data_IF_523472505308
#
_entry.id   IF_523472505308
#
_cell.length_a   1.000
_cell.length_b   1.000
_cell.length_c   1.000
_cell.angle_alpha   90.00
_cell.angle_beta   90.00
_cell.angle_gamma   90.00
#
_symmetry.space_group_name_H-M   'P 1'
#
loop_
_entity.id
_entity.type
_entity.pdbx_description
1 polymer ?
#
# COMPACT_ATOMS: atom_id res chain seq x y z
N UNK A 1 -0.42 0.11 7.47
CA UNK A 1 -0.17 0.74 6.18
C UNK A 1 -0.15 0.08 4.88
N UNK A 2 0.06 0.20 3.48
CA UNK A 2 -0.88 0.10 2.51
C UNK A 2 0.24 -0.22 1.66
N UNK A 3 0.45 -1.51 1.08
CA UNK A 3 1.33 -1.76 0.04
C UNK A 3 1.32 -2.53 -1.15
N UNK A 4 1.88 -2.70 -2.16
CA UNK A 4 1.59 -3.73 -3.74
C UNK A 4 2.81 -4.64 -3.15
N UNK A 5 2.24 -5.93 -3.31
CA UNK A 5 3.67 -6.90 -3.36
C UNK A 5 4.02 -7.00 -5.25
N UNK A 6 5.34 -6.58 -4.91
CA UNK A 6 5.76 -6.97 -6.14
C UNK A 6 6.49 -8.13 -6.72
N UNK A 7 6.97 -8.97 -5.54
CA UNK A 7 7.48 -10.41 -5.70
C UNK A 7 7.09 -11.23 -4.54
N UNK A 8 7.07 -12.85 -5.27
CA UNK A 8 6.86 -13.53 -3.78
C UNK A 8 8.16 -14.77 -4.02
N UNK A 9 8.56 -14.40 -2.86
CA UNK A 9 10.09 -15.91 -2.81
C UNK A 9 10.10 -16.58 -2.00
N UNK A 10 10.27 -17.67 -2.05
CA UNK A 10 11.08 -18.67 -1.18
C UNK A 10 12.77 -18.82 -0.76
N UNK A 11 13.18 -17.79 0.22
CA UNK A 11 14.45 -17.79 0.64
C UNK A 11 15.14 -18.59 1.63
N UNK A 12 16.06 -18.99 1.03
CA UNK A 12 17.20 -20.05 2.12
C UNK A 12 17.84 -19.40 2.97
N UNK A 13 17.08 -19.39 4.39
CA UNK A 13 18.35 -18.79 5.69
C UNK A 13 18.83 -19.70 6.63
N UNK A 14 20.55 -19.56 6.71
CA UNK A 14 21.24 -20.35 7.90
C UNK A 14 22.70 -20.41 6.63
N UNK A 15 23.24 -21.13 7.71
CA UNK A 15 25.05 -21.33 6.82
C UNK A 15 25.15 -23.13 6.63
N UNK A 16 24.88 -23.52 7.71
CA UNK A 16 24.81 -25.21 8.33
C UNK A 16 23.95 -25.68 7.97
N UNK A 17 22.52 -25.02 8.14
CA UNK A 17 21.51 -26.27 8.06
C UNK A 17 20.55 -25.14 7.61
N UNK A 18 19.89 -25.23 6.28
CA UNK A 18 19.31 -24.18 5.21
C UNK A 18 17.61 -24.26 5.46
N UNK A 19 16.88 -23.24 6.24
CA UNK A 19 15.44 -23.49 6.69
C UNK A 19 14.74 -22.46 5.80
N UNK A 20 13.93 -22.89 4.74
CA UNK A 20 13.39 -22.00 4.28
C UNK A 20 11.80 -21.11 4.48
N UNK A 21 12.11 -20.22 3.91
CA UNK A 21 11.39 -19.16 4.44
C UNK A 21 10.33 -18.48 2.97
N UNK A 22 9.29 -18.56 2.89
CA UNK A 22 8.46 -17.64 2.24
C UNK A 22 8.09 -16.35 2.92
N UNK A 23 8.53 -15.40 1.92
CA UNK A 23 8.29 -14.61 1.82
C UNK A 23 7.78 -13.41 1.02
N UNK A 24 7.19 -12.38 0.99
CA UNK A 24 6.57 -11.37 0.08
C UNK A 24 7.71 -9.99 0.05
N UNK A 25 7.76 -9.35 -1.07
CA UNK A 25 8.91 -8.29 -1.07
C UNK A 25 7.20 -7.00 -1.49
N UNK A 26 7.39 -6.50 -0.63
CA UNK A 26 5.95 -5.03 -0.64
C UNK A 26 6.91 -4.26 -0.93
N UNK A 27 6.47 -3.04 -1.55
CA UNK A 27 6.49 -1.74 -1.89
C UNK A 27 5.72 -0.87 -1.23
N UNK A 28 6.21 -0.02 -0.47
CA UNK A 28 5.19 0.96 0.07
C UNK A 28 4.49 2.00 -0.52
N UNK A 29 3.23 1.98 0.20
CA UNK A 29 2.38 3.43 -0.24
C UNK A 29 2.44 4.58 0.49
N UNK A 30 2.32 5.61 0.45
CA UNK A 30 2.84 6.76 1.66
C UNK A 30 1.45 7.02 2.16
N UNK A 31 1.63 7.44 3.79
CA UNK A 31 0.62 8.19 4.33
C UNK A 31 -0.64 8.36 3.15
N UNK A 32 -2.51 8.23 3.09
CA UNK A 32 -3.18 8.92 2.43
C UNK A 32 -2.84 10.54 2.58
N UNK A 33 -2.85 11.13 1.57
CA UNK A 33 -3.10 12.82 1.31
C UNK A 33 -4.61 13.12 2.46
N UNK A 34 -3.93 14.00 4.08
CA UNK A 34 -5.25 14.28 4.38
C UNK A 34 -6.40 15.30 3.51
N UNK A 35 -5.28 16.27 3.12
CA UNK A 35 -6.00 17.61 2.73
C UNK A 35 -7.41 16.93 1.15
N UNK A 36 -6.69 16.20 0.65
CA UNK A 36 -7.70 15.50 -0.18
C UNK A 36 -8.79 14.37 0.28
N UNK A 37 -7.95 13.73 1.45
CA UNK A 37 -9.56 13.31 2.10
C UNK A 37 -10.40 13.99 2.52
N UNK A 38 -10.14 15.07 3.46
CA UNK A 38 -10.50 15.98 3.76
C UNK A 38 -11.62 16.95 2.71
N UNK A 39 -10.99 17.05 1.69
CA UNK A 39 -12.14 17.84 0.72
C UNK A 39 -12.58 16.95 -0.31
N UNK A 40 -12.33 15.47 -0.47
CA UNK A 40 -13.62 14.56 -1.21
C UNK A 40 -15.00 14.39 0.11
N UNK A 41 -14.86 14.58 1.20
CA UNK A 41 -15.91 14.41 2.51
C UNK A 41 -15.34 13.10 3.13
N UNK A 42 -14.10 12.59 2.87
CA UNK A 42 -13.86 11.17 3.40
C UNK A 42 -14.01 10.37 2.26
N UNK A 43 -14.45 10.80 1.12
CA UNK A 43 -15.02 9.66 0.09
C UNK A 43 -13.46 9.40 -0.35
N UNK A 44 -12.45 10.05 -0.91
CA UNK A 44 -11.40 9.69 -1.62
C UNK A 44 -10.12 9.95 -0.54
N UNK A 45 -8.99 8.53 -0.48
CA UNK A 45 -7.77 8.31 0.10
C UNK A 45 -7.13 8.40 -0.77
N UNK A 46 -6.17 9.38 -1.15
CA UNK A 46 -4.80 9.09 -2.40
C UNK A 46 -3.48 9.14 -1.77
N UNK A 47 -3.07 8.29 -2.34
CA UNK A 47 -1.32 7.82 -1.90
C UNK A 47 -0.55 7.96 -3.11
N UNK A 48 0.56 8.10 -2.97
CA UNK A 48 2.19 7.75 -4.07
C UNK A 48 2.42 6.48 -3.69
N UNK A 49 3.02 5.74 -4.84
CA UNK A 49 3.52 4.87 -4.71
C UNK A 49 5.37 5.20 -3.90
N UNK A 50 5.76 4.78 -3.22
CA UNK A 50 7.15 4.99 -2.47
C UNK A 50 7.90 4.27 -3.22
N UNK A 51 9.30 4.91 -3.72
CA UNK A 51 10.95 3.60 -3.81
C UNK A 51 11.26 3.38 -2.13
N UNK A 52 10.30 2.72 -1.75
CA UNK A 52 10.57 1.84 -0.29
C UNK A 52 10.24 0.22 -0.47
N UNK A 53 11.26 -0.71 -0.20
CA UNK A 53 11.00 -2.33 -0.17
C UNK A 53 10.70 -2.10 0.68
N UNK A 54 10.01 -3.61 1.34
CA UNK A 54 10.23 -4.35 2.48
C UNK A 54 10.51 -5.68 1.72
N UNK A 55 10.60 -6.58 2.74
CA UNK A 55 10.74 -8.03 3.17
C UNK A 55 9.98 -8.45 4.58
N UNK A 56 8.93 -9.34 3.96
CA UNK A 56 7.68 -9.62 5.16
C UNK A 56 7.78 -11.05 5.10
N UNK A 57 7.34 -11.72 5.86
CA UNK A 57 7.15 -13.23 6.09
C UNK A 57 5.67 -13.05 5.21
N UNK A 58 5.09 -14.14 4.53
CA UNK A 58 4.00 -14.08 3.56
C UNK A 58 2.81 -13.93 4.76
N UNK A 59 2.98 -14.73 5.76
CA UNK A 59 1.57 -14.97 6.69
C UNK A 59 1.50 -13.65 7.88
N UNK A 60 2.50 -12.63 7.05
CA UNK A 60 2.02 -11.32 7.90
C UNK A 60 0.83 -10.34 7.18
N UNK A 61 0.58 -10.66 5.50
CA UNK A 61 -0.60 -10.15 5.04
C UNK A 61 -1.65 -10.53 5.64
N UNK A 62 -2.28 -9.74 6.43
CA UNK A 62 -3.53 -9.70 7.09
C UNK A 62 -5.00 -9.59 5.47
N UNK A 63 -4.52 -9.32 4.70
CA UNK A 63 -5.90 -8.57 3.68
C UNK A 63 -5.22 -7.91 2.42
N UNK A 64 -5.85 -7.97 1.65
CA UNK A 64 -5.82 -7.50 0.41
C UNK A 64 -7.07 -6.50 -0.22
N UNK A 65 -6.90 -5.41 -0.49
CA UNK A 65 -7.42 -4.09 -0.59
C UNK A 65 -7.14 -4.09 -2.28
N UNK A 66 -8.16 -3.09 -2.81
CA UNK A 66 -7.38 -2.55 -4.56
C UNK A 66 -7.23 -1.73 -4.35
N UNK A 67 -6.05 -0.44 -5.18
CA UNK A 67 -5.48 0.05 -5.24
C UNK A 67 -5.93 0.70 -6.84
N UNK A 68 -6.57 2.29 -7.10
CA UNK A 68 -6.64 2.32 -8.58
C UNK A 68 -5.79 3.43 -8.45
N UNK A 69 -4.49 2.77 -9.93
CA UNK A 69 -4.07 3.94 -9.95
C UNK A 69 -4.77 5.10 -10.92
N UNK A 70 -4.41 6.32 -10.86
CA UNK A 70 -4.68 7.36 -11.48
C UNK A 70 -4.02 8.78 -11.48
N UNK A 71 -3.88 9.19 -12.81
CA UNK A 71 -2.72 10.67 -12.96
C UNK A 71 -4.02 11.21 -12.54
N UNK A 72 -3.57 12.42 -11.22
CA UNK A 72 -4.35 13.29 -11.06
C UNK A 72 -3.97 15.21 -11.39
N UNK A 73 -4.63 15.83 -11.10
CA UNK A 73 -4.08 16.94 -11.13
C UNK A 73 -4.39 17.37 -10.12
N UNK A 74 -3.19 18.21 -9.27
CA UNK A 74 -4.00 18.73 -7.68
C UNK A 74 -3.70 20.04 -7.94
N UNK A 75 -4.62 20.36 -6.50
CA UNK A 75 -5.27 21.91 -6.97
C UNK A 75 -3.73 22.86 -7.11
N UNK A 76 -3.25 22.96 -6.87
CA UNK A 76 -1.72 23.48 -7.49
C UNK A 76 -1.34 23.39 -8.45
N UNK A 77 -2.27 23.04 -9.02
CA UNK A 77 -2.47 22.54 -11.36
C UNK A 77 -1.06 21.48 -11.37
N UNK A 78 0.10 20.80 -10.18
CA UNK A 78 1.04 19.89 -10.72
C UNK A 78 0.17 18.60 -11.32
N UNK A 79 0.58 17.62 -12.02
CA UNK A 79 0.09 16.62 -12.45
C UNK A 79 0.76 15.30 -11.86
N UNK A 80 0.48 14.86 -10.89
CA UNK A 80 1.12 13.03 -10.38
C UNK A 80 0.41 12.05 -10.54
N UNK A 81 0.72 10.91 -10.74
CA UNK A 81 0.85 9.70 -10.95
C UNK A 81 0.22 9.40 -9.08
N UNK A 82 -1.26 8.89 -8.52
CA UNK A 82 -1.10 8.79 -7.39
C UNK A 82 -2.16 7.34 -7.62
N UNK A 83 -2.30 7.10 -6.49
CA UNK A 83 -3.32 5.44 -5.94
C UNK A 83 -4.40 6.03 -5.22
N UNK A 84 -5.92 5.13 -5.77
CA UNK A 84 -6.77 5.47 -4.70
C UNK A 84 -6.96 4.35 -4.13
N UNK A 85 -7.42 4.16 -3.34
CA UNK A 85 -7.72 3.05 -1.96
C UNK A 85 -9.69 3.34 -2.64
N UNK A 86 -10.13 1.92 -3.24
CA UNK A 86 -11.80 2.00 -3.32
C UNK A 86 -12.02 0.68 -2.01
N UNK A 87 -12.56 1.89 -1.26
CA UNK A 87 -12.93 1.38 0.07
C UNK A 87 -14.34 0.07 -0.72
N UNK A 88 -13.58 -1.55 -0.21
CA UNK A 88 -14.57 -2.73 -0.37
C UNK A 88 -15.71 -2.25 0.54
N UNK A 89 -16.74 -2.75 0.06
CA UNK A 89 -17.99 -2.26 0.98
C UNK A 89 -17.92 -3.35 1.82
N UNK A 90 -17.84 -2.93 3.22
CA UNK A 90 -17.55 -3.51 4.80
C UNK A 90 -15.92 -2.94 4.79
N UNK A 91 -15.04 -2.72 4.34
CA UNK A 91 -14.15 -2.04 5.13
C UNK A 91 -13.70 -0.67 5.75
N UNK A 92 -14.26 -0.59 6.63
CA UNK A 92 -14.45 0.72 6.86
C UNK A 92 -13.15 1.82 6.88
N UNK A 93 -13.18 2.54 6.11
CA UNK A 93 -12.23 3.59 6.25
C UNK A 93 -11.87 4.46 7.45
N UNK A 94 -12.71 4.31 8.81
CA UNK A 94 -12.69 4.93 9.94
C UNK A 94 -11.40 4.26 10.44
N UNK A 95 -10.92 3.18 10.03
CA UNK A 95 -9.96 2.63 10.99
C UNK A 95 -8.56 3.30 10.33
N UNK A 96 -8.12 4.37 9.33
CA UNK A 96 -7.46 4.46 9.03
C UNK A 96 -6.49 5.20 10.01
N UNK A 97 -7.18 5.84 11.20
CA UNK A 97 -6.42 6.39 12.47
C UNK A 97 -6.46 7.69 12.17
N UNK A 98 -7.35 8.87 11.78
CA UNK A 98 -7.18 10.07 11.93
C UNK A 98 -7.26 10.31 14.29
#
# INVERSE_FOLDING_TARGET
RFTEVQYFMHLAIGEDHLHFINVAVPQLYSIPDEEFFQLSMQTYATCMLLDKLLVIDVKQIIGFIVMVPQTTRLPGGEIEDRFFLVERLGLELSDLGV
#
